data_IF_811948024443
#
_entry.id   IF_811948024443
#
_cell.length_a   1.000
_cell.length_b   1.000
_cell.length_c   1.000
_cell.angle_alpha   90.00
_cell.angle_beta   90.00
_cell.angle_gamma   90.00
#
_symmetry.space_group_name_H-M   'P 1'
#
loop_
_entity.id
_entity.type
_entity.pdbx_description
1 polymer ?
#
# COMPACT_ATOMS: atom_id res chain seq x y z
N UNK A 1 -19.15 -1.75 3.04
CA UNK A 1 -19.18 -1.33 1.67
C UNK A 1 -18.33 -2.67 1.50
N UNK A 2 -18.40 -3.15 0.40
CA UNK A 2 -17.79 -4.32 -0.51
C UNK A 2 -16.19 -4.15 -0.79
N UNK A 3 -15.07 -4.57 0.14
CA UNK A 3 -13.71 -4.10 -0.81
C UNK A 3 -12.73 -5.29 -0.71
N UNK A 4 -12.19 -5.69 -2.31
CA UNK A 4 -11.71 -6.47 -2.60
C UNK A 4 -10.05 -5.95 -3.14
N UNK A 5 -9.02 -6.98 -2.98
CA UNK A 5 -8.05 -6.30 -4.04
C UNK A 5 -7.86 -7.95 -4.45
N UNK A 6 -7.80 -7.23 -6.05
CA UNK A 6 -7.70 -8.40 -6.97
C UNK A 6 -5.88 -8.64 -6.87
N UNK A 7 -5.33 -9.86 -6.98
CA UNK A 7 -4.12 -10.06 -7.09
C UNK A 7 -3.03 -9.80 -8.06
N UNK A 8 -3.17 -8.19 -8.96
CA UNK A 8 -2.54 -8.01 -9.71
C UNK A 8 -1.11 -7.43 -9.37
N UNK A 9 -0.39 -7.73 -9.97
CA UNK A 9 0.69 -7.18 -10.39
C UNK A 9 1.18 -5.61 -9.83
N UNK A 10 1.54 -5.09 -8.96
CA UNK A 10 1.85 -3.97 -8.19
C UNK A 10 2.51 -2.82 -9.56
N UNK A 11 2.24 -1.80 -9.40
CA UNK A 11 2.55 -0.85 -10.76
C UNK A 11 3.55 0.06 -10.52
N UNK A 12 4.85 0.36 -10.47
CA UNK A 12 5.73 1.54 -10.19
C UNK A 12 5.63 2.69 -10.83
N UNK A 13 5.20 3.96 -9.72
CA UNK A 13 5.02 5.76 -10.51
C UNK A 13 5.96 6.02 -10.29
N UNK A 14 7.25 6.90 -11.18
CA UNK A 14 8.36 7.51 -10.77
C UNK A 14 7.98 8.53 -10.27
N UNK A 15 7.49 9.36 -10.75
CA UNK A 15 7.22 11.04 -10.45
C UNK A 15 6.80 11.29 -9.17
N UNK A 16 6.10 10.36 -8.34
CA UNK A 16 5.74 10.54 -7.01
C UNK A 16 6.00 9.46 -6.08
N UNK A 17 7.37 8.75 -6.80
CA UNK A 17 7.91 7.66 -5.89
C UNK A 17 7.07 6.64 -5.09
N UNK A 18 5.80 6.07 -5.67
CA UNK A 18 5.10 5.26 -5.36
C UNK A 18 4.73 3.98 -6.14
N UNK A 19 4.41 2.82 -5.69
CA UNK A 19 3.66 1.73 -6.09
C UNK A 19 2.38 1.80 -5.99
N UNK A 20 1.86 1.45 -6.71
CA UNK A 20 0.31 1.65 -7.26
C UNK A 20 -0.25 -0.01 -7.02
N UNK A 21 -1.04 -0.04 -6.46
CA UNK A 21 -2.02 -1.30 -6.57
C UNK A 21 -3.86 -0.47 -6.34
N UNK A 22 -4.66 -1.83 -7.38
CA UNK A 22 -6.01 -1.70 -7.07
C UNK A 22 -6.65 -2.00 -6.08
N UNK A 23 -8.10 -1.40 -5.94
CA UNK A 23 -8.84 -2.08 -4.95
C UNK A 23 -10.43 -1.97 -5.69
N UNK A 24 -11.47 -2.90 -5.15
CA UNK A 24 -12.42 -3.05 -5.93
C UNK A 24 -13.47 -2.66 -4.82
N UNK A 25 -14.26 -1.61 -5.03
CA UNK A 25 -15.15 -0.87 -3.80
C UNK A 25 -16.57 -0.64 -4.49
N UNK A 26 -17.23 -2.27 -3.93
CA UNK A 26 -18.64 -2.40 -4.72
C UNK A 26 -18.83 -2.50 -6.21
N UNK A 27 -17.50 -3.23 -6.34
CA UNK A 27 -17.50 -3.89 -7.93
C UNK A 27 -16.65 -2.43 -8.77
N UNK A 28 -16.31 -1.61 -8.03
CA UNK A 28 -15.76 -0.09 -8.86
C UNK A 28 -14.35 0.01 -8.89
N UNK A 29 -13.51 -0.28 -9.32
CA UNK A 29 -12.20 0.07 -9.42
C UNK A 29 -11.56 1.63 -8.94
N UNK A 30 -11.23 1.15 -7.47
CA UNK A 30 -10.32 2.55 -6.85
C UNK A 30 -8.63 2.38 -6.93
N UNK A 31 -8.22 3.71 -7.22
CA UNK A 31 -6.46 3.35 -7.35
C UNK A 31 -6.24 3.76 -5.91
N UNK A 32 -5.22 2.21 -5.59
CA UNK A 32 -4.62 3.06 -3.89
C UNK A 32 -3.29 2.95 -4.75
N UNK A 33 -2.39 3.59 -3.76
CA UNK A 33 -1.00 3.96 -3.63
C UNK A 33 -0.30 3.65 -2.11
N UNK A 34 1.18 3.33 -2.37
CA UNK A 34 1.78 3.51 -1.08
C UNK A 34 3.25 4.06 -1.31
N UNK A 35 3.60 5.10 -0.41
CA UNK A 35 4.81 5.56 -0.94
C UNK A 35 5.98 4.77 -0.78
N UNK A 36 7.27 5.42 -1.04
CA UNK A 36 8.92 4.91 -1.20
C UNK A 36 9.20 5.00 0.87
N UNK A 37 8.62 5.93 1.03
CA UNK A 37 9.33 6.14 2.67
C UNK A 37 8.09 4.97 3.10
N UNK A 38 7.28 5.16 3.16
CA UNK A 38 6.28 3.83 4.16
C UNK A 38 6.85 2.75 3.81
N UNK A 39 7.48 1.88 2.41
CA UNK A 39 8.09 0.86 2.17
C UNK A 39 9.47 0.65 3.12
N UNK A 40 9.87 1.68 2.91
CA UNK A 40 11.27 1.40 3.79
C UNK A 40 11.43 1.35 5.23
N UNK A 41 10.18 2.73 5.98
CA UNK A 41 10.00 2.33 7.32
C UNK A 41 9.46 1.25 8.00
N UNK A 42 8.96 0.61 6.88
CA UNK A 42 7.34 -0.60 7.44
C UNK A 42 8.31 -1.69 7.03
N UNK A 43 8.59 -2.12 5.53
CA UNK A 43 8.82 -3.11 4.97
C UNK A 43 9.88 -3.51 4.59
N UNK A 44 10.79 -2.90 4.93
CA UNK A 44 12.34 -3.22 5.00
C UNK A 44 12.74 -3.05 3.75
N UNK A 45 12.46 -2.15 2.98
CA UNK A 45 13.20 -1.70 1.74
C UNK A 45 14.16 -0.55 1.79
N UNK A 46 15.13 -1.08 3.14
CA UNK A 46 15.97 -0.09 3.13
C UNK A 46 16.66 0.46 2.00
N UNK A 47 16.99 2.02 1.39
CA UNK A 47 17.63 2.60 0.50
C UNK A 47 17.91 1.49 -0.84
N UNK A 48 17.12 0.57 -1.13
CA UNK A 48 17.02 -0.35 -2.48
C UNK A 48 16.24 0.51 -3.31
N UNK A 49 16.64 0.34 -4.47
CA UNK A 49 15.72 0.78 -5.64
C UNK A 49 14.29 -0.11 -6.24
N UNK A 50 14.06 0.87 -7.39
CA UNK A 50 12.12 0.07 -7.77
C UNK A 50 12.45 -1.55 -7.43
N UNK A 51 13.14 -2.52 -7.79
CA UNK A 51 12.98 -3.72 -7.77
C UNK A 51 12.86 -4.26 -5.91
N UNK A 52 13.71 -3.33 -5.16
CA UNK A 52 13.76 -3.56 -3.91
C UNK A 52 12.18 -3.08 -3.06
N UNK A 53 11.57 -2.20 -3.44
CA UNK A 53 9.91 -1.40 -3.37
C UNK A 53 9.05 -2.29 -3.83
N UNK A 54 9.19 -2.95 -4.89
CA UNK A 54 8.61 -3.67 -5.51
C UNK A 54 8.49 -4.83 -4.40
N UNK A 55 9.18 -5.45 -4.16
CA UNK A 55 8.91 -6.82 -3.24
C UNK A 55 9.12 -6.95 -2.23
N UNK A 56 9.27 -5.47 -1.22
CA UNK A 56 9.27 -5.43 -0.07
C UNK A 56 7.28 -5.06 -0.38
N UNK A 57 6.58 -3.95 -1.44
CA UNK A 57 5.12 -4.21 -1.57
C UNK A 57 4.35 -5.64 -1.61
N UNK A 58 5.39 -6.58 -1.96
CA UNK A 58 4.79 -7.82 -2.79
C UNK A 58 4.66 -8.59 -1.21
N UNK A 59 6.38 -8.43 -0.65
CA UNK A 59 5.99 -9.63 0.78
C UNK A 59 4.97 -8.86 1.67
N UNK A 60 4.42 -7.26 1.41
CA UNK A 60 3.65 -6.72 2.61
C UNK A 60 2.52 -6.86 2.40
N UNK A 61 1.93 -7.16 1.34
CA UNK A 61 0.85 -6.85 0.50
C UNK A 61 -0.29 -6.99 1.35
N UNK A 62 -0.47 -8.02 2.12
CA UNK A 62 -1.43 -8.89 2.94
C UNK A 62 -1.98 -6.79 4.32
N UNK A 63 -0.71 -6.74 4.56
CA UNK A 63 -1.06 -5.48 5.87
C UNK A 63 -1.01 -4.26 5.08
N UNK A 64 -0.43 -3.83 3.93
CA UNK A 64 -0.88 -2.99 3.04
C UNK A 64 -2.30 -2.80 2.79
N UNK A 65 -3.16 -3.50 1.91
CA UNK A 65 -4.36 -4.14 1.92
C UNK A 65 -4.86 -3.78 2.85
N UNK A 66 -4.78 -4.70 4.14
CA UNK A 66 -5.41 -4.32 5.42
C UNK A 66 -5.63 -2.70 5.83
N UNK A 67 -4.56 -1.86 5.85
CA UNK A 67 -4.42 -0.71 5.68
C UNK A 67 -5.38 0.77 5.25
N UNK A 68 -4.90 0.31 3.84
CA UNK A 68 -5.71 0.48 2.71
C UNK A 68 -7.39 0.08 2.60
N UNK A 69 -7.85 -0.78 3.25
CA UNK A 69 -9.41 -1.17 3.45
C UNK A 69 -9.88 -0.37 4.33
N UNK A 70 -9.22 -0.14 5.40
CA UNK A 70 -9.67 1.00 6.64
C UNK A 70 -9.70 2.19 6.09
N UNK A 71 -9.04 2.72 5.42
CA UNK A 71 -8.60 3.71 4.80
C UNK A 71 -9.94 4.00 3.56
N UNK A 72 -10.18 3.08 2.90
CA UNK A 72 -11.45 3.23 2.05
C UNK A 72 -12.38 3.10 2.77
N UNK A 73 -12.71 2.34 3.59
CA UNK A 73 -13.87 2.61 4.48
C UNK A 73 -14.31 4.02 5.08
N UNK A 74 -13.34 4.71 5.64
CA UNK A 74 -13.74 5.68 6.38
C UNK A 74 -13.77 6.95 5.38
N UNK A 75 -13.08 6.86 3.83
CA UNK A 75 -13.13 8.14 2.91
C UNK A 75 -13.97 7.71 2.16
N UNK A 76 -15.17 6.64 2.54
CA UNK A 76 -16.52 6.12 1.62
C UNK A 76 -16.37 5.76 0.30
N UNK A 77 -14.65 4.92 0.08
CA UNK A 77 -14.35 4.45 -1.11
C UNK A 77 -12.99 5.58 -2.15
N UNK A 78 -12.95 6.68 -1.53
CA UNK A 78 -12.29 7.36 -1.88
C UNK A 78 -10.56 7.02 -2.19
N UNK A 79 -10.33 7.41 -3.51
CA UNK A 79 -8.43 6.82 -3.64
C UNK A 79 -7.59 7.10 -2.71
N UNK A 80 -6.72 6.46 -2.30
CA UNK A 80 -5.64 6.73 -1.05
C UNK A 80 -4.20 6.13 -1.20
N UNK A 81 -3.67 6.88 -0.55
CA UNK A 81 -2.04 7.07 -0.59
C UNK A 81 -1.93 6.50 0.79
N UNK A 82 -0.95 6.04 0.81
CA UNK A 82 -0.34 5.07 2.04
C UNK A 82 0.93 5.62 2.11
N UNK A 83 0.86 6.77 3.25
CA UNK A 83 2.13 7.09 3.64
C UNK A 83 2.73 6.42 5.22
N UNK A 84 3.81 6.40 5.48
CA UNK A 84 4.68 6.21 6.34
C UNK A 84 3.80 6.45 7.89
N UNK A 85 3.15 7.23 8.32
CA UNK A 85 2.23 7.13 9.61
C UNK A 85 0.99 6.46 9.26
N UNK A 86 0.36 6.27 8.40
CA UNK A 86 -0.44 5.36 8.53
C UNK A 86 -0.46 3.71 9.38
N UNK A 87 1.10 3.59 9.22
CA UNK A 87 1.47 2.55 9.58
C UNK A 87 1.99 2.51 11.21
N UNK A 88 1.15 1.41 11.81
CA UNK A 88 2.05 1.44 13.61
C UNK A 88 2.67 0.90 13.36
N UNK A 89 3.96 1.72 14.02
CA UNK A 89 5.40 1.68 14.42
C UNK A 89 5.02 0.15 14.57
N UNK A 90 6.31 -0.63 14.02
CA UNK A 90 6.39 -2.19 14.45
C UNK A 90 6.87 -2.84 16.16
N UNK A 91 5.51 -3.03 16.69
CA UNK A 91 5.63 -3.89 17.58
C UNK A 91 7.36 -4.69 17.36
N UNK A 92 7.96 -3.73 18.21
CA UNK A 92 9.79 -4.46 18.64
C UNK A 92 9.22 -5.87 19.92
N UNK A 93 8.67 -6.83 18.51
CA UNK A 93 8.97 -8.24 19.70
C UNK A 93 9.81 -8.37 20.14
N UNK A 94 10.77 -8.32 21.46
CA UNK A 94 11.31 -8.88 21.92
C UNK A 94 11.68 -10.28 21.92
#
# INVERSE_FOLDING_TARGET
MDIRFPSEAPSWHDATLTVGFPALVDGARVPCTISVEALEDHFGALSAGREAWMQAFDAGRTRIEAVARTHLELSNGTPVLLKSGHFPPGRLFS
#
